data_IF_008480733059
#
_entry.id   IF_008480733059
#
_cell.length_a   1.000
_cell.length_b   1.000
_cell.length_c   1.000
_cell.angle_alpha   90.00
_cell.angle_beta   90.00
_cell.angle_gamma   90.00
#
_symmetry.space_group_name_H-M   'P 1'
#
loop_
_entity.id
_entity.type
_entity.pdbx_description
1 polymer ?
#
# COMPACT_ATOMS: atom_id res chain seq x y z
N UNK A 1 14.50 -3.53 1.60
CA UNK A 1 13.64 -3.99 0.05
C UNK A 1 12.73 -4.57 0.73
N UNK A 2 11.00 -4.35 0.79
CA UNK A 2 10.47 -5.41 1.19
C UNK A 2 10.26 -6.85 0.39
N UNK A 3 10.82 -7.63 0.06
CA UNK A 3 10.70 -8.76 -1.03
C UNK A 3 9.58 -9.49 -1.59
N UNK A 4 9.21 -9.59 -0.40
CA UNK A 4 7.19 -10.26 -0.01
C UNK A 4 6.49 -9.56 -1.02
N UNK A 5 6.14 -8.45 -1.48
CA UNK A 5 5.35 -7.98 -1.99
C UNK A 5 5.92 -7.20 -3.11
N UNK A 6 7.23 -6.69 -2.87
CA UNK A 6 8.16 -5.90 -4.30
C UNK A 6 8.04 -6.83 -5.20
N UNK A 7 8.65 -8.13 -4.74
CA UNK A 7 8.19 -9.25 -6.19
C UNK A 7 7.74 -9.92 -6.75
N UNK A 8 6.44 -10.15 -5.89
CA UNK A 8 5.08 -10.23 -7.07
C UNK A 8 4.59 -9.30 -7.79
N UNK A 9 4.75 -7.97 -6.94
CA UNK A 9 4.19 -6.68 -7.67
C UNK A 9 4.91 -6.59 -8.88
N UNK A 10 6.73 -6.60 -9.21
CA UNK A 10 7.25 -6.80 -9.74
C UNK A 10 7.18 -7.60 -11.06
N UNK A 11 6.74 -8.93 -10.99
CA UNK A 11 6.55 -10.04 -11.63
C UNK A 11 5.20 -9.71 -12.24
N UNK A 12 4.35 -9.12 -11.68
CA UNK A 12 3.03 -8.43 -12.21
C UNK A 12 3.07 -7.21 -13.51
N UNK A 13 3.71 -6.49 -12.78
CA UNK A 13 4.42 -5.37 -13.71
C UNK A 13 5.04 -6.18 -15.16
N UNK A 14 5.33 -6.84 -15.02
CA UNK A 14 6.02 -7.89 -16.72
C UNK A 14 4.69 -8.50 -16.79
N UNK A 15 4.10 -8.92 -16.47
CA UNK A 15 2.84 -9.91 -16.86
C UNK A 15 2.20 -9.21 -17.61
N UNK A 16 1.62 -7.83 -17.25
CA UNK A 16 0.53 -7.16 -17.73
C UNK A 16 1.39 -6.45 -18.76
N UNK A 17 2.58 -6.14 -19.27
CA UNK A 17 3.32 -5.79 -20.07
C UNK A 17 3.86 -6.73 -21.27
N UNK A 18 3.39 -7.75 -20.78
CA UNK A 18 3.68 -9.10 -21.88
C UNK A 18 2.70 -8.71 -23.46
N UNK A 19 3.29 -8.45 -24.50
CA UNK A 19 2.62 -8.33 -25.56
C UNK A 19 1.57 -9.41 -26.04
N UNK A 20 0.25 -9.49 -26.61
CA UNK A 20 -0.69 -10.45 -27.34
C UNK A 20 -0.86 -11.67 -26.13
N UNK A 21 -0.03 -10.80 -24.57
CA UNK A 21 -0.56 -12.07 -23.42
C UNK A 21 -2.42 -11.80 -22.78
N UNK A 22 -2.59 -10.67 -23.48
CA UNK A 22 -4.07 -10.62 -22.75
C UNK A 22 -4.62 -10.92 -21.08
N UNK A 23 -3.24 -10.69 -20.19
CA UNK A 23 -3.30 -11.28 -19.14
C UNK A 23 -4.40 -9.91 -18.32
N UNK A 24 -4.29 -9.37 -18.29
CA UNK A 24 -4.84 -8.26 -17.74
C UNK A 24 -5.60 -6.66 -18.48
N UNK A 25 -6.78 -7.22 -19.37
CA UNK A 25 -7.67 -6.66 -19.87
C UNK A 25 -7.99 -4.86 -19.81
N UNK A 26 -7.81 -3.92 -19.89
CA UNK A 26 -8.71 -2.85 -19.45
C UNK A 26 -9.79 -2.47 -20.30
N UNK A 27 -10.92 -2.21 -19.48
CA UNK A 27 -12.28 -2.30 -20.18
C UNK A 27 -12.72 -0.97 -19.16
N UNK A 28 -12.93 0.48 -19.87
CA UNK A 28 -13.50 1.05 -19.24
C UNK A 28 -15.13 1.12 -18.95
N UNK A 29 -15.30 0.62 -19.33
CA UNK A 29 -16.77 -0.11 -18.83
C UNK A 29 -17.20 -0.72 -17.57
N UNK A 30 -15.74 -1.28 -16.84
CA UNK A 30 -16.05 -2.48 -15.86
C UNK A 30 -15.37 -3.97 -16.10
N UNK A 31 -15.63 -4.49 -14.93
CA UNK A 31 -15.51 -5.74 -15.36
C UNK A 31 -16.43 -6.24 -16.30
N UNK A 32 -16.41 -6.77 -17.17
CA UNK A 32 -17.77 -6.97 -18.80
C UNK A 32 -18.38 -8.28 -17.99
N UNK A 33 -18.37 -8.84 -16.76
CA UNK A 33 -18.88 -10.34 -16.71
C UNK A 33 -19.90 -9.95 -15.43
N UNK A 34 -21.01 -9.49 -15.19
CA UNK A 34 -22.53 -10.52 -14.32
C UNK A 34 -21.77 -11.58 -13.93
N UNK A 35 -20.73 -11.96 -13.61
CA UNK A 35 -20.16 -13.68 -13.33
C UNK A 35 -21.41 -14.08 -12.36
N UNK A 36 -22.12 -14.72 -12.83
CA UNK A 36 -22.85 -15.33 -11.95
C UNK A 36 -22.65 -16.77 -11.74
N UNK A 37 -21.83 -17.74 -11.72
CA UNK A 37 -21.00 -18.76 -12.13
C UNK A 37 -19.58 -19.07 -12.54
N UNK A 38 -18.98 -19.93 -11.56
CA UNK A 38 -17.48 -20.24 -11.92
C UNK A 38 -17.16 -21.01 -13.40
N UNK A 39 -18.68 -21.39 -13.78
CA UNK A 39 -18.57 -21.84 -15.54
C UNK A 39 -18.13 -20.73 -16.47
N UNK A 40 -18.93 -19.63 -16.10
CA UNK A 40 -19.14 -18.51 -17.24
C UNK A 40 -17.60 -17.50 -16.73
N UNK A 41 -17.16 -17.70 -15.56
CA UNK A 41 -15.92 -17.30 -15.12
C UNK A 41 -14.62 -17.54 -16.08
N UNK A 42 -14.38 -19.37 -16.28
CA UNK A 42 -13.40 -20.15 -17.13
C UNK A 42 -13.79 -19.63 -18.76
N UNK A 43 -15.18 -19.84 -19.12
CA UNK A 43 -15.42 -19.60 -19.98
C UNK A 43 -14.44 -18.27 -20.72
N UNK A 44 -14.86 -17.20 -20.21
CA UNK A 44 -14.71 -15.77 -20.39
C UNK A 44 -12.97 -15.75 -20.52
N UNK A 45 -12.33 -16.49 -19.39
CA UNK A 45 -11.16 -16.79 -19.52
C UNK A 45 -10.64 -17.07 -20.68
N UNK A 46 -11.16 -18.31 -20.97
CA UNK A 46 -10.72 -19.26 -22.12
C UNK A 46 -11.02 -18.53 -23.43
N UNK A 47 -12.45 -17.67 -23.74
CA UNK A 47 -12.48 -16.63 -25.04
C UNK A 47 -11.33 -15.86 -24.78
N UNK A 48 -10.58 -15.08 -23.99
CA UNK A 48 -10.00 -14.23 -24.17
C UNK A 48 -10.51 -12.73 -23.93
N UNK A 49 -11.64 -12.45 -22.82
CA UNK A 49 -12.65 -11.59 -23.04
C UNK A 49 -11.97 -10.72 -21.40
N UNK A 50 -11.93 -11.66 -21.10
CA UNK A 50 -11.05 -11.39 -19.36
C UNK A 50 -9.75 -12.36 -19.03
N UNK A 51 -8.93 -11.26 -18.70
CA UNK A 51 -7.39 -12.08 -18.68
C UNK A 51 -7.64 -12.04 -17.12
N UNK A 52 -6.79 -13.27 -16.64
CA UNK A 52 -6.54 -14.10 -15.61
C UNK A 52 -6.37 -13.78 -14.27
N UNK A 53 -5.31 -12.03 -14.76
CA UNK A 53 -5.07 -10.79 -13.25
C UNK A 53 -6.54 -9.82 -12.82
N UNK A 54 -7.49 -9.56 -14.34
CA UNK A 54 -8.66 -8.72 -13.88
C UNK A 54 -8.98 -9.96 -12.83
N UNK A 55 -9.12 -11.48 -13.15
CA UNK A 55 -10.12 -11.84 -11.86
C UNK A 55 -9.41 -11.45 -10.51
N UNK A 56 -8.06 -11.49 -10.49
CA UNK A 56 -7.48 -11.32 -9.23
C UNK A 56 -7.37 -10.00 -8.78
N UNK A 57 -7.29 -9.12 -9.09
CA UNK A 57 -7.90 -7.74 -9.38
C UNK A 57 -8.97 -7.69 -8.79
N UNK A 58 -10.35 -8.03 -9.15
CA UNK A 58 -11.73 -7.51 -9.09
C UNK A 58 -12.09 -8.28 -7.83
N UNK A 59 -11.93 -9.66 -7.59
CA UNK A 59 -12.09 -10.14 -6.46
C UNK A 59 -10.97 -10.15 -4.94
N UNK A 60 -9.99 -9.34 -5.74
CA UNK A 60 -9.19 -9.54 -4.35
C UNK A 60 -8.95 -8.20 -4.09
N UNK A 61 -8.64 -7.28 -5.07
CA UNK A 61 -8.12 -6.25 -4.37
C UNK A 61 -9.18 -5.08 -4.78
N UNK A 62 -9.92 -5.02 -5.38
CA UNK A 62 -11.05 -4.00 -5.64
C UNK A 62 -11.83 -4.89 -4.72
N UNK A 63 -12.37 -6.11 -4.23
CA UNK A 63 -13.26 -6.07 -3.28
C UNK A 63 -12.36 -5.97 -1.83
N UNK A 64 -11.20 -5.55 -1.58
CA UNK A 64 -10.67 -4.82 -0.28
C UNK A 64 -10.38 -6.41 0.56
N UNK A 65 -10.60 -7.42 -0.18
CA UNK A 65 -10.52 -8.66 1.11
C UNK A 65 -8.80 -9.30 0.93
N UNK A 66 -7.88 -8.80 -0.15
CA UNK A 66 -6.77 -9.42 0.32
C UNK A 66 -6.06 -8.03 1.13
N UNK A 67 -6.21 -7.02 0.72
CA UNK A 67 -5.60 -5.95 2.04
C UNK A 67 -6.25 -5.76 3.63
N UNK A 68 -7.57 -6.11 3.22
CA UNK A 68 -8.01 -7.04 4.93
C UNK A 68 -7.53 -8.07 5.53
N UNK A 69 -7.24 -9.10 4.46
CA UNK A 69 -6.74 -10.40 5.43
C UNK A 69 -5.18 -10.30 5.53
N UNK A 70 -4.09 -9.19 4.70
CA UNK A 70 -2.90 -9.08 5.23
C UNK A 70 -2.98 -8.54 6.11
N UNK A 71 -3.82 -7.42 6.53
CA UNK A 71 -4.11 -6.31 7.46
C UNK A 71 -4.13 -7.56 9.28
N UNK A 72 -4.73 -8.32 8.91
CA UNK A 72 -5.35 -8.86 9.62
C UNK A 72 -4.08 -10.31 10.20
N UNK A 73 -3.70 -10.74 9.43
CA UNK A 73 -2.46 -10.96 9.39
C UNK A 73 -0.72 -10.66 10.18
N UNK A 74 -0.98 -9.30 9.40
CA UNK A 74 -0.16 -8.41 10.33
C UNK A 74 -0.41 -8.06 11.76
N UNK A 75 -1.25 -7.57 11.84
CA UNK A 75 -2.50 -7.54 13.44
C UNK A 75 -2.14 -8.99 14.12
N UNK A 76 -2.63 -9.93 13.76
CA UNK A 76 -1.79 -11.33 14.61
C UNK A 76 -0.38 -11.66 14.97
N UNK A 77 0.70 -10.83 13.96
CA UNK A 77 1.70 -11.30 14.17
C UNK A 77 2.49 -9.63 14.97
N UNK A 78 1.53 -8.88 15.35
CA UNK A 78 2.13 -7.93 16.25
C UNK A 78 2.43 -8.20 17.91
N UNK A 79 3.22 -7.76 18.62
CA UNK A 79 3.42 -8.11 20.30
C UNK A 79 3.68 -6.64 20.64
N UNK A 80 2.51 -6.82 21.45
CA UNK A 80 1.79 -5.28 21.88
C UNK A 80 2.49 -5.47 23.57
N UNK A 81 3.39 -6.63 23.55
CA UNK A 81 4.47 -6.25 25.44
C UNK A 81 5.07 -5.43 25.84
N UNK A 82 6.05 -4.52 24.44
CA UNK A 82 6.51 -3.59 24.50
C UNK A 82 5.64 -2.19 24.50
N UNK A 83 4.64 -2.10 23.95
CA UNK A 83 3.48 -0.72 24.04
C UNK A 83 3.01 -0.78 25.46
N UNK A 84 2.17 -1.90 26.06
CA UNK A 84 1.63 -2.32 26.92
C UNK A 84 2.42 -1.36 28.27
N UNK A 85 4.27 -2.03 28.48
CA UNK A 85 5.09 -1.77 29.32
C UNK A 85 5.12 -0.44 29.24
N UNK A 86 5.04 0.36 28.07
CA UNK A 86 5.22 2.29 28.46
C UNK A 86 4.59 2.48 27.15
N UNK A 87 3.18 3.25 28.29
CA UNK A 87 1.86 3.25 27.55
C UNK A 87 2.19 4.75 26.46
N UNK A 88 3.54 5.63 27.18
CA UNK A 88 3.73 6.92 26.47
C UNK A 88 4.04 6.80 25.36
N UNK A 89 4.69 5.42 24.48
CA UNK A 89 5.07 5.35 23.31
C UNK A 89 4.27 5.03 22.27
N UNK A 90 2.70 4.92 22.49
CA UNK A 90 1.78 5.29 21.80
C UNK A 90 1.61 6.76 21.18
N UNK A 91 1.78 7.23 22.20
CA UNK A 91 1.78 9.36 21.88
C UNK A 91 2.93 9.48 20.47
N UNK A 92 4.11 9.06 20.76
CA UNK A 92 4.96 9.06 19.90
C UNK A 92 4.61 8.04 18.15
N UNK A 93 3.66 7.46 18.44
CA UNK A 93 3.10 6.65 17.64
C UNK A 93 1.98 7.77 17.00
N UNK A 94 1.01 8.42 17.45
CA UNK A 94 0.03 9.24 17.18
C UNK A 94 0.87 10.27 16.51
N UNK A 95 2.15 10.92 17.32
CA UNK A 95 2.71 11.85 16.33
C UNK A 95 3.66 11.81 14.97
N UNK A 96 3.63 10.35 14.59
CA UNK A 96 4.20 9.43 13.20
C UNK A 96 2.88 10.11 12.28
N UNK A 97 2.03 10.05 12.45
CA UNK A 97 0.88 10.13 11.91
C UNK A 97 0.74 11.95 11.25
N UNK A 98 1.42 12.78 12.35
CA UNK A 98 1.38 13.75 11.43
C UNK A 98 2.39 13.85 9.77
N UNK A 99 3.31 13.02 9.92
CA UNK A 99 3.85 13.02 7.99
C UNK A 99 2.69 12.63 7.55
N UNK A 100 1.49 11.76 7.05
CA UNK A 100 0.25 11.64 6.17
C UNK A 100 -0.31 12.79 6.54
N UNK A 101 -0.17 13.58 7.24
CA UNK A 101 -1.34 15.26 7.25
C UNK A 101 -0.52 15.93 6.30
N UNK A 102 0.83 16.26 6.66
CA UNK A 102 1.93 17.13 5.33
C UNK A 102 1.99 16.31 4.35
N UNK A 103 1.92 15.13 4.11
CA UNK A 103 2.45 14.91 2.64
C UNK A 103 0.87 15.30 1.69
N UNK A 104 -0.35 14.58 2.87
CA UNK A 104 -1.77 14.98 2.22
C UNK A 104 -1.76 16.85 1.75
N UNK A 105 -1.43 17.77 2.40
CA UNK A 105 -0.95 19.17 2.24
C UNK A 105 -0.14 19.42 1.26
N UNK A 106 0.86 19.25 1.19
CA UNK A 106 1.66 19.28 0.43
C UNK A 106 1.30 18.78 -1.51
N UNK A 107 0.83 17.43 -0.95
CA UNK A 107 0.05 17.22 -2.37
C UNK A 107 -1.16 17.76 -2.75
N UNK A 108 -2.60 18.47 -1.69
CA UNK A 108 -2.95 19.05 -2.62
C UNK A 108 -3.00 20.52 -2.86
N UNK A 109 -1.90 21.30 -2.03
CA UNK A 109 -1.20 22.54 -2.50
C UNK A 109 -0.90 22.66 -3.47
N UNK A 110 -0.06 21.68 -4.03
CA UNK A 110 0.32 21.19 -5.25
C UNK A 110 -0.33 21.53 -6.63
N UNK A 111 -2.07 21.36 -6.15
CA UNK A 111 -2.65 22.00 -7.74
C UNK A 111 -2.75 20.80 -8.48
N UNK A 112 -2.25 19.84 -8.13
CA UNK A 112 -1.74 18.79 -9.07
C UNK A 112 -2.83 17.31 -8.94
N UNK A 113 -3.06 17.44 -7.85
CA UNK A 113 -3.95 16.05 -7.37
C UNK A 113 -5.51 16.80 -6.91
N UNK A 114 -6.25 16.15 -7.04
CA UNK A 114 -7.79 16.14 -6.38
C UNK A 114 -7.93 15.71 -5.07
N UNK A 115 -8.96 16.22 -3.97
CA UNK A 115 -8.63 15.53 -2.43
C UNK A 115 -8.60 14.13 -2.54
N UNK A 116 -9.27 13.10 -3.17
CA UNK A 116 -9.38 11.72 -3.04
C UNK A 116 -7.64 11.38 -3.40
N UNK A 117 -7.06 12.05 -4.36
CA UNK A 117 -6.03 11.49 -4.95
C UNK A 117 -4.54 11.85 -3.91
N UNK A 118 -5.09 13.22 -3.58
CA UNK A 118 -4.19 13.81 -2.05
C UNK A 118 -3.86 13.11 -1.11
N UNK A 119 -4.91 12.28 -0.29
CA UNK A 119 -5.17 11.57 0.45
C UNK A 119 -4.49 10.21 0.29
N UNK A 120 -4.54 9.85 -1.05
CA UNK A 120 -3.79 8.65 -1.06
C UNK A 120 -2.64 8.53 -1.22
N UNK A 121 -2.30 9.78 -2.22
CA UNK A 121 -0.77 10.34 -1.93
C UNK A 121 -0.29 10.24 -0.31
N UNK A 122 -0.94 11.23 0.18
CA UNK A 122 -0.85 11.13 1.44
C UNK A 122 -0.73 10.24 2.89
N UNK A 123 -1.86 9.26 2.49
CA UNK A 123 -0.81 8.12 3.58
C UNK A 123 0.05 6.83 3.00
N UNK A 124 0.89 7.55 2.09
CA UNK A 124 2.35 6.99 1.95
C UNK A 124 2.85 7.81 2.97
N UNK A 125 2.76 8.57 3.68
CA UNK A 125 3.43 9.42 4.77
C UNK A 125 3.52 8.62 6.39
N UNK A 126 2.60 7.56 6.17
CA UNK A 126 2.54 7.07 7.10
C UNK A 126 3.11 5.52 7.26
N UNK A 127 3.65 5.08 6.10
CA UNK A 127 4.76 3.93 6.21
C UNK A 127 4.35 2.65 6.56
N UNK A 128 2.96 2.59 6.22
CA UNK A 128 1.99 1.60 6.52
C UNK A 128 1.13 0.71 4.64
N UNK A 129 1.43 -0.37 4.36
CA UNK A 129 1.53 -0.47 2.90
C UNK A 129 0.00 -1.39 2.78
N UNK A 130 -0.71 -2.47 3.64
CA UNK A 130 -1.88 -2.73 3.27
C UNK A 130 -2.96 -1.04 3.25
N UNK A 131 -3.10 -0.62 4.12
CA UNK A 131 -3.88 0.61 4.67
C UNK A 131 -3.42 1.63 3.42
N UNK A 132 -2.50 1.87 2.47
CA UNK A 132 -2.10 2.61 2.00
C UNK A 132 -2.63 1.89 0.60
N UNK A 133 -2.82 0.62 -0.14
CA UNK A 133 -3.21 0.02 -0.61
C UNK A 133 -4.97 0.28 -1.07
N UNK A 134 -5.45 -0.23 0.17
CA UNK A 134 -6.69 -0.05 0.69
C UNK A 134 -7.29 1.44 0.31
N UNK A 135 -6.57 2.34 0.44
CA UNK A 135 -7.71 3.47 0.42
C UNK A 135 -6.95 3.97 -0.64
N UNK A 136 -6.03 3.62 -1.52
CA UNK A 136 -6.43 4.36 -3.09
C UNK A 136 -7.10 3.20 -3.61
N UNK A 137 -7.09 1.85 -3.32
CA UNK A 137 -7.89 0.74 -4.50
C UNK A 137 -9.24 1.58 -4.15
N UNK A 138 -9.80 2.29 -2.77
CA UNK A 138 -11.33 2.93 -2.54
C UNK A 138 -11.49 4.14 -3.36
N UNK A 139 -10.50 4.75 -3.17
CA UNK A 139 -10.54 6.70 -3.50
C UNK A 139 -9.86 7.06 -4.64
N UNK A 140 -9.03 6.44 -5.38
CA UNK A 140 -7.97 6.66 -6.45
C UNK A 140 -7.19 5.29 -7.20
N UNK A 141 -8.42 4.48 -7.82
CA UNK A 141 -7.78 2.65 -8.22
C UNK A 141 -6.92 3.17 -9.27
N UNK A 142 -7.31 4.28 -9.59
CA UNK A 142 -6.20 4.17 -11.34
C UNK A 142 -4.89 4.74 -10.89
N UNK A 143 -4.48 5.42 -9.79
CA UNK A 143 -3.66 5.82 -8.87
C UNK A 143 -2.62 4.75 -7.99
N UNK A 144 -3.43 3.06 -8.13
CA UNK A 144 -3.36 2.20 -7.42
C UNK A 144 -1.88 1.55 -7.55
N UNK A 145 -1.40 1.29 -8.76
CA UNK A 145 -0.24 0.81 -9.24
C UNK A 145 1.40 1.39 -8.71
N UNK A 146 0.98 3.20 -9.02
CA UNK A 146 2.43 3.80 -8.52
C UNK A 146 2.45 3.95 -7.23
N UNK A 147 1.15 4.07 -6.92
CA UNK A 147 1.07 4.54 -5.12
C UNK A 147 1.85 3.24 -4.11
N UNK A 148 1.38 2.26 -4.70
CA UNK A 148 1.61 0.98 -4.67
C UNK A 148 3.16 0.65 -4.11
N UNK A 149 3.29 0.64 -5.59
CA UNK A 149 4.98 0.23 -5.77
C UNK A 149 6.09 1.52 -5.07
N UNK A 150 5.50 3.10 -4.71
CA UNK A 150 6.42 3.88 -3.96
C UNK A 150 6.08 3.41 -2.65
N UNK A 151 4.89 3.34 -2.05
CA UNK A 151 4.89 3.27 -0.84
C UNK A 151 5.87 2.03 -0.14
N UNK A 152 5.87 0.70 -0.72
CA UNK A 152 6.78 -0.52 -0.87
C UNK A 152 8.10 0.20 -0.94
N UNK A 153 8.51 0.68 -2.24
CA UNK A 153 9.84 0.97 -2.15
C UNK A 153 10.53 1.87 -1.14
N UNK A 154 9.66 3.16 -0.48
CA UNK A 154 10.10 4.13 0.37
C UNK A 154 10.07 2.95 2.09
N UNK A 155 9.26 2.48 2.16
CA UNK A 155 9.52 1.51 3.46
C UNK A 155 10.73 0.73 3.65
N UNK A 156 11.75 0.68 2.23
CA UNK A 156 12.48 -0.17 2.21
C UNK A 156 14.00 0.83 2.36
N UNK A 157 13.77 1.82 2.31
CA UNK A 157 14.51 3.27 2.04
C UNK A 157 14.42 3.79 3.73
N UNK A 158 13.79 3.26 4.37
CA UNK A 158 13.75 3.75 5.99
C UNK A 158 14.97 3.66 6.89
N UNK A 159 15.87 2.25 6.30
CA UNK A 159 17.28 2.13 7.10
C UNK A 159 18.19 3.32 6.36
N UNK A 160 18.19 3.88 5.44
CA UNK A 160 19.38 4.59 4.53
C UNK A 160 18.16 6.59 4.95
N UNK A 161 17.27 6.60 4.74
CA UNK A 161 16.41 8.13 5.34
C UNK A 161 16.59 8.29 6.84
N UNK A 162 16.55 7.35 7.80
CA UNK A 162 16.79 7.89 8.89
C UNK A 162 17.12 7.78 10.26
N UNK A 163 18.62 7.66 9.42
CA UNK A 163 19.71 7.58 10.26
C UNK A 163 20.18 9.12 10.22
N UNK A 164 20.41 9.56 8.90
CA UNK A 164 20.32 11.13 8.95
C UNK A 164 19.62 11.92 9.45
N UNK A 165 18.55 11.83 9.54
CA UNK A 165 17.57 12.55 10.11
C UNK A 165 17.51 12.68 11.47
N UNK A 166 17.76 11.51 12.34
CA UNK A 166 18.17 11.57 13.41
C UNK A 166 19.36 12.34 13.76
N UNK A 167 20.45 11.84 13.12
CA UNK A 167 21.47 12.99 13.50
C UNK A 167 21.66 14.28 13.18
N UNK A 168 20.93 14.65 12.48
CA UNK A 168 20.43 15.83 12.34
C UNK A 168 19.42 16.54 13.67
N UNK A 169 18.67 16.23 13.74
CA UNK A 169 17.74 16.76 14.77
C UNK A 169 17.90 16.64 16.58
N UNK A 170 18.64 15.57 16.67
CA UNK A 170 18.86 15.09 18.21
C UNK A 170 20.62 15.09 18.59
N UNK A 171 20.80 15.13 19.56
CA UNK A 171 22.13 15.19 20.31
C UNK A 171 22.72 14.03 20.57
N UNK A 172 23.82 14.50 20.77
CA UNK A 172 24.58 12.83 21.63
C UNK A 172 23.84 12.84 22.93
N UNK A 173 23.83 13.63 23.93
CA UNK A 173 23.25 13.65 24.99
C UNK A 173 21.90 12.91 25.02
N UNK A 174 21.42 13.06 24.02
CA UNK A 174 19.68 12.38 24.24
C UNK A 174 19.65 11.06 24.00
N UNK A 175 20.40 10.35 22.71
CA UNK A 175 20.83 9.37 22.27
C UNK A 175 21.74 8.35 22.74
N UNK A 176 22.11 8.45 24.32
CA UNK A 176 22.92 8.26 25.47
C UNK A 176 21.87 7.99 26.76
N UNK A 177 20.68 8.18 26.42
CA UNK A 177 19.60 8.24 27.60
C UNK A 177 19.44 6.37 28.14
N UNK A 178 19.82 5.71 28.81
CA UNK A 178 19.65 4.68 29.01
C UNK A 178 17.72 4.17 29.43
N UNK A 179 17.59 3.44 28.61
CA UNK A 179 16.12 2.88 28.65
C UNK A 179 15.66 1.68 29.64
N UNK A 180 15.45 1.94 30.59
CA UNK A 180 14.84 0.75 31.62
C UNK A 180 14.55 -0.54 30.69
N UNK A 181 14.58 -1.11 31.00
CA UNK A 181 13.72 -2.85 30.54
C UNK A 181 12.40 -2.53 30.46
#
# INVERSE_FOLDING_TARGET
>A
MEPVLLVPIGIGVFMVNLPFAGLMIYNPEGFPAEVSSLSELIKAIGAGEIGLLNVIYTYGIESEVIPLLIFLGVGAMIDFRSTIARPISFLFGATAQLGVFIVFIIAYCSGMFTVNEAACVGIIGGSDGPPTVYLTAALAPQLLGPITLVAYSYMALVPILQPPVIKLLTTKKERAIFMKP
#
